data_IF_643043367611
#
_entry.id   IF_643043367611
#
_cell.length_a   1.000
_cell.length_b   1.000
_cell.length_c   1.000
_cell.angle_alpha   90.00
_cell.angle_beta   90.00
_cell.angle_gamma   90.00
#
_symmetry.space_group_name_H-M   'P 1'
#
loop_
_entity.id
_entity.type
_entity.pdbx_description
1 polymer ?
#
# COMPACT_ATOMS: atom_id res chain seq x y z
N UNK A 1 4.91 -2.17 -16.68
CA UNK A 1 6.40 -1.62 -15.67
C UNK A 1 5.62 0.19 -15.53
N UNK A 2 5.88 0.46 -14.66
CA UNK A 2 5.29 1.36 -14.05
C UNK A 2 3.76 1.46 -13.40
N UNK A 3 3.80 0.41 -12.15
CA UNK A 3 2.32 0.15 -11.93
C UNK A 3 1.90 0.50 -10.42
N UNK A 4 3.42 1.40 -9.95
CA UNK A 4 2.45 2.00 -8.46
C UNK A 4 3.61 3.34 -8.68
N UNK A 5 2.95 4.88 -8.73
CA UNK A 5 3.37 5.60 -8.66
C UNK A 5 3.51 6.15 -7.36
N UNK A 6 2.57 6.28 -6.64
CA UNK A 6 2.96 6.95 -4.98
C UNK A 6 2.69 6.05 -3.89
N UNK A 7 3.43 5.59 -3.26
CA UNK A 7 3.26 4.60 -1.99
C UNK A 7 2.64 5.48 -0.59
N UNK A 8 1.81 4.94 -0.12
CA UNK A 8 1.75 5.93 1.47
C UNK A 8 1.85 5.03 2.70
N UNK A 9 2.44 5.12 3.91
CA UNK A 9 3.30 4.37 4.32
C UNK A 9 1.72 5.06 6.13
N UNK A 10 1.47 3.68 6.20
CA UNK A 10 0.27 3.81 7.93
C UNK A 10 1.31 3.08 8.94
N UNK A 11 1.07 4.10 9.32
CA UNK A 11 2.13 4.07 11.08
C UNK A 11 1.14 3.13 12.01
N UNK A 12 1.67 2.24 12.20
CA UNK A 12 1.01 1.46 13.01
C UNK A 12 0.99 1.80 15.02
N UNK A 13 -0.77 2.73 15.31
CA UNK A 13 -0.17 3.57 16.82
C UNK A 13 0.03 2.75 17.37
N UNK A 14 0.56 1.66 17.79
CA UNK A 14 1.59 1.07 19.30
C UNK A 14 2.38 0.34 19.07
N UNK A 15 2.78 -0.08 17.71
CA UNK A 15 3.78 -0.98 17.69
C UNK A 15 4.57 -0.40 15.78
N UNK A 16 5.69 0.63 16.05
CA UNK A 16 5.79 1.16 14.39
C UNK A 16 6.70 -0.05 13.64
N UNK A 17 6.41 -1.52 14.19
CA UNK A 17 7.04 -2.29 13.58
C UNK A 17 6.52 -3.36 12.76
N UNK A 18 5.39 -3.14 13.13
CA UNK A 18 3.54 -3.57 12.39
C UNK A 18 2.93 -2.35 11.75
N UNK A 19 3.93 -1.19 11.02
CA UNK A 19 3.64 -0.45 10.04
C UNK A 19 3.45 -0.78 8.65
N UNK A 20 2.60 -0.64 7.97
CA UNK A 20 2.55 -1.28 6.25
C UNK A 20 2.56 -0.02 5.27
N UNK A 21 2.73 -0.17 4.30
CA UNK A 21 3.12 -0.01 2.68
C UNK A 21 2.16 -0.15 2.11
N UNK A 22 1.29 0.46 1.53
CA UNK A 22 0.02 0.48 1.01
C UNK A 22 0.58 1.45 -0.46
N UNK A 23 0.46 0.63 -1.44
CA UNK A 23 0.49 1.08 -3.13
C UNK A 23 -0.46 0.57 -3.96
N UNK A 24 -0.27 1.62 -4.99
CA UNK A 24 -1.38 1.65 -6.03
C UNK A 24 -0.75 0.37 -7.18
N UNK A 25 -1.29 -0.53 -7.45
CA UNK A 25 -1.19 -1.78 -8.55
C UNK A 25 -2.23 -0.51 -9.68
N UNK A 26 -1.44 -0.24 -10.34
CA UNK A 26 -2.01 0.61 -11.89
C UNK A 26 -3.29 -0.06 -12.52
N UNK A 27 -2.79 -1.71 -13.16
CA UNK A 27 -3.48 -2.78 -13.46
C UNK A 27 -4.61 -3.16 -12.99
N UNK A 28 -4.85 -2.81 -11.60
CA UNK A 28 -6.07 -3.83 -11.13
C UNK A 28 -6.13 -3.37 -9.19
N UNK A 29 -5.52 -2.76 -8.95
CA UNK A 29 -6.00 -2.62 -7.40
C UNK A 29 -5.08 -1.72 -6.15
N UNK A 30 -5.03 -2.38 -5.01
CA UNK A 30 -4.05 -1.77 -3.91
C UNK A 30 -3.27 -2.78 -3.68
N UNK A 31 -2.44 -2.83 -3.91
CA UNK A 31 -1.25 -3.94 -2.51
C UNK A 31 -0.75 -3.37 -1.34
N UNK A 32 -0.84 -3.92 0.05
CA UNK A 32 -0.03 -3.81 1.33
C UNK A 32 0.88 -4.91 1.35
N UNK A 33 2.07 -4.10 1.74
CA UNK A 33 3.12 -4.80 2.33
C UNK A 33 3.55 -4.71 3.75
N UNK A 34 4.43 -5.50 4.16
CA UNK A 34 5.24 -5.23 5.71
C UNK A 34 6.41 -4.32 5.04
N UNK A 35 6.84 -4.21 6.20
CA UNK A 35 8.45 -2.94 6.56
C UNK A 35 9.60 -3.87 5.28
N UNK A 36 9.22 -5.44 4.99
CA UNK A 36 10.51 -6.53 4.75
C UNK A 36 9.80 -6.00 3.45
N UNK A 37 8.72 -5.57 2.85
CA UNK A 37 8.65 -5.28 1.50
C UNK A 37 7.89 -6.83 0.98
N UNK A 38 7.79 -7.67 1.76
CA UNK A 38 6.71 -8.98 2.04
C UNK A 38 5.26 -8.60 1.91
N UNK A 39 4.46 -9.07 0.56
CA UNK A 39 3.05 -8.66 0.14
C UNK A 39 2.13 -9.62 1.86
N UNK A 40 1.21 -8.48 2.09
CA UNK A 40 0.54 -9.08 3.03
C UNK A 40 -0.51 -9.06 2.63
N UNK A 41 -1.28 -8.29 1.42
CA UNK A 41 -2.91 -8.49 0.89
C UNK A 41 -2.55 -7.59 -0.50
N UNK A 42 -3.52 -7.93 -1.39
CA UNK A 42 -4.48 -7.09 -2.07
C UNK A 42 -5.87 -7.31 -2.36
N UNK A 43 -6.04 -6.04 -2.29
CA UNK A 43 -7.36 -5.28 -2.56
C UNK A 43 -7.55 -5.07 -4.23
N UNK A 44 -8.29 -5.84 -5.11
CA UNK A 44 -8.25 -5.76 -6.71
C UNK A 44 -9.39 -4.68 -6.25
N UNK A 45 -9.53 -3.77 -7.30
CA UNK A 45 -10.40 -3.01 -8.04
C UNK A 45 -9.60 -1.58 -8.41
N UNK A 46 -10.31 -0.46 -9.62
CA UNK A 46 -10.34 0.05 -10.76
C UNK A 46 -8.84 -0.01 -11.53
N UNK A 47 -8.25 1.14 -11.47
CA UNK A 47 -7.35 1.61 -11.70
C UNK A 47 -6.74 2.74 -11.10
N UNK A 48 -6.37 2.52 -10.02
CA UNK A 48 -6.30 3.60 -9.05
C UNK A 48 -4.91 3.79 -9.41
N UNK A 49 -4.49 5.85 -9.26
CA UNK A 49 -3.07 6.10 -9.65
C UNK A 49 -2.15 6.50 -8.45
N UNK A 50 -3.06 7.29 -7.50
CA UNK A 50 -2.20 7.78 -5.88
C UNK A 50 -2.82 6.97 -5.32
N UNK A 51 -2.56 6.73 -3.74
CA UNK A 51 -2.88 6.86 -2.36
C UNK A 51 -2.74 7.12 -1.62
N UNK A 52 -3.57 7.79 -0.66
CA UNK A 52 -3.28 8.78 0.60
C UNK A 52 -3.94 8.48 1.42
N UNK A 53 -3.69 8.70 2.99
CA UNK A 53 -4.07 8.22 4.32
C UNK A 53 -4.85 9.43 5.13
N UNK A 54 -5.81 9.40 5.98
CA UNK A 54 -6.52 10.17 6.52
C UNK A 54 -6.76 9.85 8.05
N UNK A 55 -6.61 10.30 8.68
CA UNK A 55 -6.33 9.66 10.60
C UNK A 55 -7.89 9.73 10.91
#
# INVERSE_FOLDING_TARGET
GDAADDPAVWVHPNDPSLSTIIATDKEGGLVVYDLNGRQLQYVPGGRPNNVDLRP
#
